data_IF_553932369900
#
_entry.id   IF_553932369900
#
_cell.length_a   1.000
_cell.length_b   1.000
_cell.length_c   1.000
_cell.angle_alpha   90.00
_cell.angle_beta   90.00
_cell.angle_gamma   90.00
#
_symmetry.space_group_name_H-M   'P 1'
#
loop_
_entity.id
_entity.type
_entity.pdbx_description
1 polymer ?
#
# COMPACT_ATOMS: atom_id res chain seq x y z
N UNK A 1 -18.28 -23.35 18.62
CA UNK A 1 -16.64 -23.47 18.81
C UNK A 1 -16.32 -21.81 19.28
N UNK A 2 -15.87 -22.24 20.63
CA UNK A 2 -15.69 -21.45 21.76
C UNK A 2 -13.97 -21.07 21.33
N UNK A 3 -13.88 -19.95 21.37
CA UNK A 3 -12.19 -19.81 21.02
C UNK A 3 -12.19 -19.19 22.79
N UNK A 4 -11.60 -19.71 23.27
CA UNK A 4 -10.69 -19.55 24.01
C UNK A 4 -9.17 -19.15 23.88
N UNK A 5 -9.06 -17.26 24.00
CA UNK A 5 -7.73 -17.28 23.80
C UNK A 5 -6.84 -17.79 25.11
N UNK A 6 -6.21 -18.46 25.13
CA UNK A 6 -5.02 -19.07 25.83
C UNK A 6 -4.31 -17.77 26.90
N UNK A 7 -4.81 -17.38 27.98
CA UNK A 7 -4.31 -16.50 28.92
C UNK A 7 -3.06 -17.11 28.79
N UNK A 8 -2.45 -16.54 28.30
CA UNK A 8 -0.81 -16.69 28.94
C UNK A 8 -0.11 -16.81 30.65
N UNK A 9 -0.33 -17.66 31.36
CA UNK A 9 0.54 -17.64 32.38
C UNK A 9 2.06 -16.89 31.94
N UNK A 10 2.83 -16.86 32.69
CA UNK A 10 4.06 -16.07 33.04
C UNK A 10 4.61 -17.17 32.94
N UNK A 11 5.34 -17.21 30.95
CA UNK A 11 6.31 -17.97 30.55
C UNK A 11 7.57 -17.28 30.99
N UNK A 12 8.53 -18.19 31.64
CA UNK A 12 10.15 -17.86 31.49
C UNK A 12 10.57 -17.14 30.13
N UNK A 13 11.05 -16.00 29.93
CA UNK A 13 11.82 -15.93 28.38
C UNK A 13 12.54 -17.01 27.57
N UNK A 14 13.10 -17.67 28.54
CA UNK A 14 14.02 -18.45 27.32
C UNK A 14 12.91 -19.70 27.15
N UNK A 15 11.50 -19.91 27.52
CA UNK A 15 10.06 -20.97 27.27
C UNK A 15 9.43 -20.43 26.09
N UNK A 16 9.48 -19.18 26.02
CA UNK A 16 8.79 -18.00 25.36
C UNK A 16 9.50 -18.40 23.80
N UNK A 17 10.95 -17.62 23.80
CA UNK A 17 11.43 -18.16 22.42
C UNK A 17 12.36 -19.12 22.18
N UNK A 18 11.97 -20.28 22.86
CA UNK A 18 11.73 -21.72 22.46
C UNK A 18 10.16 -22.01 21.97
N UNK A 19 9.55 -21.67 22.28
CA UNK A 19 7.77 -22.21 21.97
C UNK A 19 8.04 -20.70 20.26
N UNK A 20 8.23 -19.55 20.65
CA UNK A 20 8.32 -18.94 19.35
C UNK A 20 9.02 -20.07 18.39
N UNK A 21 10.28 -19.36 18.46
CA UNK A 21 11.04 -20.48 16.96
C UNK A 21 10.47 -21.36 16.45
N UNK A 22 9.60 -22.77 17.68
CA UNK A 22 8.97 -23.75 16.92
C UNK A 22 7.95 -23.07 16.40
N UNK A 23 6.82 -22.41 16.54
CA UNK A 23 6.10 -21.84 16.11
C UNK A 23 6.40 -21.50 14.70
N UNK A 24 7.27 -20.48 14.43
CA UNK A 24 7.96 -19.88 13.25
C UNK A 24 8.08 -20.72 12.21
N UNK A 25 9.13 -22.16 12.99
CA UNK A 25 8.86 -22.92 12.08
C UNK A 25 8.19 -24.23 11.22
N UNK A 26 7.10 -23.86 12.22
CA UNK A 26 5.78 -25.03 11.85
C UNK A 26 4.51 -23.96 11.13
N UNK A 27 4.65 -22.97 11.44
CA UNK A 27 3.74 -21.98 10.61
C UNK A 27 3.78 -21.88 9.26
N UNK A 28 4.46 -22.06 8.40
CA UNK A 28 4.81 -22.22 7.10
C UNK A 28 4.47 -23.86 6.39
N UNK A 29 4.37 -24.50 7.02
CA UNK A 29 4.04 -26.15 7.10
C UNK A 29 2.92 -26.50 7.56
N UNK A 30 1.91 -25.93 8.65
CA UNK A 30 0.99 -26.14 9.15
C UNK A 30 -0.06 -24.78 9.31
N UNK A 31 -0.27 -24.23 8.00
CA UNK A 31 -0.85 -22.21 8.50
C UNK A 31 -2.02 -23.06 8.99
N UNK A 32 -2.13 -22.33 10.12
CA UNK A 32 -3.75 -22.29 10.89
C UNK A 32 -3.95 -20.56 10.82
N UNK A 33 -5.57 -20.62 10.80
CA UNK A 33 -6.32 -19.20 10.23
C UNK A 33 -6.11 -18.63 11.93
N UNK A 34 -5.42 -17.40 11.54
CA UNK A 34 -4.99 -16.64 13.04
C UNK A 34 -6.31 -15.74 12.97
N UNK A 35 -6.89 -15.21 12.16
CA UNK A 35 -7.97 -14.13 12.07
C UNK A 35 -8.67 -14.14 10.78
N UNK A 36 -10.22 -14.12 10.90
CA UNK A 36 -11.21 -14.33 9.94
C UNK A 36 -11.97 -13.06 9.47
N UNK A 37 -11.88 -12.45 8.93
CA UNK A 37 -12.49 -11.37 8.04
C UNK A 37 -13.91 -11.88 7.63
N UNK A 38 -14.76 -11.80 8.51
CA UNK A 38 -16.66 -11.77 8.03
C UNK A 38 -16.82 -10.28 7.26
N UNK A 39 -16.86 -10.68 5.71
CA UNK A 39 -17.60 -10.25 5.13
C UNK A 39 -18.80 -10.35 5.11
N UNK A 40 -20.21 -9.76 5.27
CA UNK A 40 -21.70 -9.50 4.86
C UNK A 40 -21.63 -10.65 3.85
N UNK A 41 -22.49 -11.35 3.45
CA UNK A 41 -23.12 -11.77 2.43
C UNK A 41 -23.60 -11.52 1.10
N UNK A 42 -24.09 -10.47 1.58
CA UNK A 42 -24.20 -9.04 0.64
C UNK A 42 -22.94 -8.71 -0.64
N UNK A 43 -21.90 -9.12 0.19
CA UNK A 43 -20.62 -8.47 -0.93
C UNK A 43 -20.52 -9.92 -1.72
N UNK A 44 -20.67 -11.14 -1.74
CA UNK A 44 -21.71 -12.26 -2.17
C UNK A 44 -22.67 -12.11 -3.32
N UNK A 45 -23.44 -10.95 -3.36
CA UNK A 45 -24.72 -11.06 -4.26
C UNK A 45 -24.44 -9.78 -5.40
N UNK A 46 -22.90 -9.46 -5.42
CA UNK A 46 -22.95 -8.59 -6.78
C UNK A 46 -23.88 -8.70 -8.07
N UNK A 47 -24.21 -9.72 -8.30
CA UNK A 47 -25.11 -9.98 -9.31
C UNK A 47 -26.74 -9.84 -9.35
N UNK A 48 -27.17 -9.75 -8.13
CA UNK A 48 -28.39 -9.32 -7.57
C UNK A 48 -28.54 -8.04 -7.84
N UNK A 49 -30.03 -7.68 -8.45
CA UNK A 49 -30.67 -6.30 -8.30
C UNK A 49 -30.33 -5.37 -6.75
N UNK A 50 -29.98 -4.60 -7.34
CA UNK A 50 -29.90 -3.44 -5.95
C UNK A 50 -30.89 -3.82 -5.23
N UNK A 51 -32.06 -3.66 -5.04
CA UNK A 51 -33.27 -4.09 -4.24
C UNK A 51 -32.93 -4.81 -3.27
N UNK A 52 -32.42 -6.24 -3.81
CA UNK A 52 -31.80 -7.52 -3.35
C UNK A 52 -31.09 -7.52 -2.20
N UNK A 53 -30.07 -6.80 -2.72
CA UNK A 53 -28.66 -6.55 -2.25
C UNK A 53 -28.84 -5.78 -0.99
N UNK A 54 -29.60 -4.85 -1.09
CA UNK A 54 -30.31 -3.80 0.18
C UNK A 54 -31.26 -4.21 0.63
N UNK A 55 -31.77 -4.78 0.64
CA UNK A 55 -32.97 -5.80 1.44
C UNK A 55 -32.16 -6.98 2.33
N UNK A 56 -31.50 -7.66 1.76
CA UNK A 56 -29.96 -8.08 2.46
C UNK A 56 -29.61 -7.42 3.78
N UNK A 57 -29.00 -6.34 3.28
CA UNK A 57 -27.83 -5.62 4.19
C UNK A 57 -28.76 -5.04 5.10
N UNK A 58 -29.91 -4.70 4.90
CA UNK A 58 -31.02 -4.03 6.22
C UNK A 58 -31.25 -5.52 6.72
N UNK A 59 -31.48 -6.62 6.53
CA UNK A 59 -31.87 -7.92 7.02
C UNK A 59 -31.02 -7.98 8.07
N UNK A 60 -29.71 -8.11 7.80
CA UNK A 60 -28.28 -8.40 8.64
C UNK A 60 -28.13 -7.41 9.63
N UNK A 61 -27.87 -6.23 9.14
CA UNK A 61 -28.21 -5.10 9.81
C UNK A 61 -29.08 -5.02 11.45
N UNK A 62 -30.09 -5.91 10.77
CA UNK A 62 -31.47 -5.46 11.79
C UNK A 62 -30.82 -6.89 12.41
N UNK A 63 -30.75 -8.06 12.09
CA UNK A 63 -30.12 -8.86 13.26
C UNK A 63 -29.07 -8.90 13.38
N UNK A 64 -28.09 -8.02 13.07
CA UNK A 64 -26.66 -7.91 13.93
C UNK A 64 -26.92 -7.10 15.23
N UNK A 65 -28.10 -5.66 15.17
CA UNK A 65 -28.64 -4.83 16.24
C UNK A 65 -29.57 -5.84 16.87
N UNK A 66 -30.35 -6.27 17.07
CA UNK A 66 -31.74 -7.02 17.63
C UNK A 66 -31.81 -8.15 17.83
N UNK A 67 -30.72 -8.77 17.51
CA UNK A 67 -30.45 -10.36 17.73
C UNK A 67 -31.60 -11.26 17.09
N UNK A 68 -32.62 -10.98 16.39
CA UNK A 68 -33.53 -10.94 15.78
C UNK A 68 -33.78 -11.12 14.46
N UNK A 69 -34.59 -11.98 13.84
CA UNK A 69 -34.95 -11.52 12.12
C UNK A 69 -36.03 -10.11 12.24
N UNK A 70 -36.16 -9.18 11.18
CA UNK A 70 -37.17 -8.44 11.29
C UNK A 70 -38.05 -8.85 10.33
N UNK A 71 -39.21 -8.54 11.21
CA UNK A 71 -40.50 -8.82 9.96
C UNK A 71 -40.42 -7.58 8.48
N UNK A 72 -41.51 -8.45 7.84
CA UNK A 72 -41.05 -7.66 6.72
C UNK A 72 -41.68 -6.28 6.08
N UNK A 73 -42.88 -6.17 7.37
CA UNK A 73 -42.94 -3.99 7.95
C UNK A 73 -42.13 -3.20 8.37
N UNK A 74 -41.03 -3.75 9.39
CA UNK A 74 -39.87 -2.94 9.53
C UNK A 74 -38.80 -3.00 8.12
N UNK A 75 -38.64 -4.09 7.92
CA UNK A 75 -38.02 -3.75 6.98
C UNK A 75 -38.50 -3.28 5.51
N UNK A 76 -39.92 -2.90 5.03
CA UNK A 76 -40.63 -2.24 4.59
C UNK A 76 -40.19 -0.45 4.51
N UNK A 77 -40.51 -0.36 6.10
CA UNK A 77 -40.75 0.82 6.62
C UNK A 77 -39.08 1.66 6.73
N UNK A 78 -38.09 0.83 7.01
CA UNK A 78 -36.38 1.74 6.53
C UNK A 78 -36.04 1.43 5.39
N UNK A 79 -36.82 0.87 4.74
CA UNK A 79 -36.70 0.31 3.12
C UNK A 79 -37.45 2.40 2.67
N UNK A 80 -38.10 2.32 2.74
CA UNK A 80 -38.83 3.69 2.55
C UNK A 80 -38.21 5.10 2.80
N UNK A 81 -38.30 4.84 4.34
CA UNK A 81 -37.30 5.65 4.91
C UNK A 81 -36.06 6.42 4.42
N UNK A 82 -35.33 5.38 3.92
CA UNK A 82 -33.80 5.73 2.90
C UNK A 82 -34.25 5.76 1.62
N UNK A 83 -35.37 5.83 1.54
CA UNK A 83 -35.69 5.87 -0.46
C UNK A 83 -36.09 7.59 -0.21
N UNK A 84 -37.02 7.87 0.78
CA UNK A 84 -37.11 9.52 0.53
C UNK A 84 -36.10 10.29 1.04
N UNK A 85 -35.00 10.03 1.42
CA UNK A 85 -33.49 10.52 1.54
C UNK A 85 -33.00 10.83 0.10
N UNK A 86 -32.67 9.69 -0.67
CA UNK A 86 -32.05 9.65 -2.02
C UNK A 86 -32.85 10.38 -3.50
N UNK A 87 -34.09 10.66 -3.39
CA UNK A 87 -34.44 11.10 -4.31
C UNK A 87 -34.57 13.05 -4.74
N UNK A 88 -33.61 13.59 -4.09
CA UNK A 88 -32.93 15.11 -3.94
C UNK A 88 -32.08 14.56 -5.28
N UNK A 89 -31.47 15.41 -6.31
CA UNK A 89 -30.25 15.94 -6.65
C UNK A 89 -29.52 14.86 -7.29
N UNK A 90 -29.53 13.86 -8.14
CA UNK A 90 -28.46 13.53 -8.76
C UNK A 90 -27.16 14.35 -9.65
N UNK A 91 -27.46 15.68 -9.94
CA UNK A 91 -26.85 16.37 -10.93
C UNK A 91 -25.64 17.02 -9.38
N UNK A 92 -24.78 16.70 -9.18
CA UNK A 92 -23.58 16.59 -8.09
C UNK A 92 -23.23 15.73 -7.51
N UNK A 93 -23.37 14.45 -7.38
CA UNK A 93 -22.65 13.49 -6.41
C UNK A 93 -21.46 13.88 -7.01
N UNK A 94 -20.14 13.44 -6.36
CA UNK A 94 -19.07 13.20 -6.34
C UNK A 94 -18.60 11.58 -7.70
N UNK A 95 -17.56 11.60 -7.69
CA UNK A 95 -16.76 10.12 -7.95
C UNK A 95 -16.57 9.63 -6.59
N UNK A 96 -16.26 8.65 -6.49
CA UNK A 96 -15.28 7.65 -5.24
C UNK A 96 -14.20 8.35 -5.61
N UNK A 97 -13.23 8.83 -4.04
CA UNK A 97 -11.77 9.01 -3.96
C UNK A 97 -11.35 7.63 -5.15
N UNK A 98 -9.37 7.93 -5.61
CA UNK A 98 -9.12 7.11 -5.97
C UNK A 98 -9.62 6.49 -7.20
N UNK A 99 -10.42 6.76 -7.58
CA UNK A 99 -11.23 6.31 -9.35
C UNK A 99 -10.25 6.45 -10.58
N UNK A 100 -9.69 7.41 -10.22
CA UNK A 100 -8.51 7.96 -10.94
C UNK A 100 -7.89 7.21 -10.76
N UNK A 101 -6.62 6.43 -10.15
CA UNK A 101 -6.25 5.72 -10.06
C UNK A 101 -5.88 4.04 -10.18
N UNK A 102 -7.09 3.40 -9.78
CA UNK A 102 -7.66 2.03 -10.18
C UNK A 102 -7.88 1.89 -11.72
N UNK A 103 -8.31 1.06 -12.47
CA UNK A 103 -7.70 1.06 -14.04
C UNK A 103 -7.28 2.05 -14.56
N UNK A 104 -5.79 2.88 -14.64
CA UNK A 104 -5.31 3.33 -14.84
C UNK A 104 -3.65 2.76 -15.16
N UNK A 105 -3.55 2.97 -15.85
CA UNK A 105 -1.30 2.78 -16.39
C UNK A 105 -0.81 2.64 -15.23
N UNK A 106 0.12 1.99 -15.14
CA UNK A 106 1.07 2.23 -14.49
C UNK A 106 2.56 1.91 -14.43
N UNK A 107 3.49 2.34 -14.76
CA UNK A 107 5.26 1.84 -15.08
C UNK A 107 5.46 1.95 -14.15
N UNK A 108 5.86 0.66 -13.84
CA UNK A 108 6.53 -0.19 -13.13
C UNK A 108 8.08 0.15 -12.92
N UNK A 109 8.70 0.87 -14.01
CA UNK A 109 10.03 0.75 -14.50
C UNK A 109 10.49 2.26 -13.77
N UNK A 110 9.15 3.58 -13.46
CA UNK A 110 9.40 4.50 -13.09
C UNK A 110 9.06 4.82 -11.69
N UNK A 111 7.54 3.49 -11.54
CA UNK A 111 6.86 4.06 -9.94
C UNK A 111 5.32 5.31 -10.47
N UNK A 112 5.54 5.37 -11.74
CA UNK A 112 4.62 6.29 -12.58
C UNK A 112 3.55 5.98 -12.34
N UNK A 113 2.46 6.72 -12.24
CA UNK A 113 1.12 6.80 -13.01
C UNK A 113 0.92 6.91 -14.31
N UNK A 114 0.28 6.36 -15.17
CA UNK A 114 -0.07 6.68 -16.46
C UNK A 114 -1.61 6.73 -17.27
N UNK A 115 -1.44 7.17 -18.52
CA UNK A 115 -3.30 7.29 -18.70
C UNK A 115 -3.73 6.16 -18.35
N UNK A 116 -5.44 6.27 -18.68
CA UNK A 116 -6.53 5.14 -18.05
C UNK A 116 -6.57 4.19 -19.21
N UNK A 117 -6.93 2.90 -18.81
CA UNK A 117 -6.72 1.89 -19.85
C UNK A 117 -8.47 1.28 -19.81
N UNK A 118 -9.06 1.57 -18.66
CA UNK A 118 -10.30 1.24 -18.81
C UNK A 118 -11.48 2.57 -19.01
N UNK A 119 -12.54 2.55 -19.20
CA UNK A 119 -13.74 3.24 -19.82
C UNK A 119 -14.07 3.50 -18.22
N UNK A 120 -14.03 4.54 -17.44
CA UNK A 120 -15.14 5.06 -16.60
C UNK A 120 -16.35 5.65 -16.84
N UNK A 121 -17.16 5.31 -18.09
CA UNK A 121 -18.14 5.69 -18.00
C UNK A 121 -19.25 5.18 -16.85
N UNK A 122 -19.56 6.47 -16.42
CA UNK A 122 -20.86 6.74 -15.27
C UNK A 122 -21.67 6.52 -15.84
N UNK A 123 -22.11 5.22 -15.78
CA UNK A 123 -23.68 4.84 -15.48
C UNK A 123 -24.00 5.13 -14.08
N UNK A 124 -24.92 6.38 -13.72
CA UNK A 124 -25.36 6.90 -12.79
C UNK A 124 -25.95 6.14 -11.71
N UNK A 125 -26.01 4.88 -11.58
CA UNK A 125 -26.86 3.86 -11.13
C UNK A 125 -26.40 3.62 -9.93
N UNK A 126 -24.75 3.21 -9.74
CA UNK A 126 -24.29 2.43 -9.11
C UNK A 126 -23.53 3.81 -8.16
N UNK A 127 -24.02 3.56 -6.54
CA UNK A 127 -23.56 4.40 -5.53
C UNK A 127 -22.90 3.86 -4.19
N UNK A 128 -22.47 4.52 -3.79
CA UNK A 128 -21.89 3.91 -2.55
C UNK A 128 -22.11 4.85 -1.09
N UNK A 129 -21.91 4.22 -0.12
CA UNK A 129 -22.25 4.80 1.01
C UNK A 129 -21.01 4.89 1.72
N UNK A 130 -20.09 6.05 2.15
CA UNK A 130 -18.89 6.12 2.95
C UNK A 130 -19.39 5.92 4.25
N UNK A 131 -18.81 4.47 5.02
CA UNK A 131 -19.14 4.35 6.58
C UNK A 131 -18.21 5.43 7.85
N UNK A 132 -17.12 5.61 6.50
CA UNK A 132 -16.40 6.14 7.75
C UNK A 132 -16.68 8.02 7.44
N UNK A 133 -16.58 8.59 6.04
CA UNK A 133 -17.33 9.96 6.15
C UNK A 133 -18.88 10.35 6.27
N UNK A 134 -19.57 10.11 7.08
CA UNK A 134 -20.60 10.63 7.69
C UNK A 134 -22.17 9.83 7.20
N UNK A 135 -21.45 8.86 6.14
CA UNK A 135 -22.46 8.29 5.23
C UNK A 135 -22.95 9.41 3.93
N UNK A 136 -21.14 9.84 3.67
CA UNK A 136 -21.77 10.55 2.09
C UNK A 136 -21.58 9.54 1.06
N UNK A 137 -22.16 9.94 0.34
CA UNK A 137 -22.83 9.11 -1.33
C UNK A 137 -21.88 9.51 -2.29
N UNK A 138 -20.95 8.81 -2.74
CA UNK A 138 -20.20 8.08 -3.86
C UNK A 138 -20.45 8.03 -5.29
N UNK A 139 -20.51 7.84 -6.57
CA UNK A 139 -20.70 7.30 -7.72
C UNK A 139 -19.70 6.08 -7.43
N UNK A 140 -19.99 5.14 -8.20
CA UNK A 140 -19.01 4.02 -8.95
C UNK A 140 -19.28 3.66 -10.04
N UNK A 141 -18.45 3.16 -11.00
CA UNK A 141 -18.47 3.27 -12.35
C UNK A 141 -19.22 1.51 -12.32
N UNK A 142 -19.28 1.43 -13.44
CA UNK A 142 -19.61 -0.47 -13.89
C UNK A 142 -18.91 -1.26 -13.78
N UNK A 143 -18.40 -2.33 -13.19
CA UNK A 143 -17.35 -2.55 -13.19
C UNK A 143 -16.47 -2.73 -11.78
N UNK A 144 -16.86 -1.94 -11.20
CA UNK A 144 -15.64 -1.41 -10.04
C UNK A 144 -16.77 -2.12 -8.33
N UNK A 145 -15.30 -2.46 -7.64
CA UNK A 145 -16.25 -2.81 -6.43
C UNK A 145 -14.86 -2.25 -5.19
N UNK A 146 -16.12 -1.25 -4.59
CA UNK A 146 -15.81 -0.98 -2.93
C UNK A 146 -16.12 -2.12 -1.87
N UNK A 147 -14.72 -2.47 -1.08
CA UNK A 147 -14.62 -2.71 0.11
C UNK A 147 -14.50 -1.75 1.14
N UNK A 148 -15.51 -1.52 1.98
CA UNK A 148 -15.00 -0.81 3.11
C UNK A 148 -14.14 -1.77 4.37
N UNK A 149 -13.50 -0.55 5.23
CA UNK A 149 -12.70 -1.05 6.29
C UNK A 149 -13.62 -0.92 7.29
N UNK A 150 -14.36 -1.99 7.78
CA UNK A 150 -14.97 -1.59 8.82
C UNK A 150 -13.92 -1.16 9.93
N UNK A 151 -13.26 -1.55 10.38
CA UNK A 151 -11.85 -1.26 11.44
C UNK A 151 -10.88 -0.36 10.41
N UNK A 152 -10.31 0.93 11.40
CA UNK A 152 -9.05 1.57 11.07
C UNK A 152 -8.27 0.07 11.34
N UNK A 153 -7.56 -0.03 10.40
CA UNK A 153 -6.34 -1.05 10.17
C UNK A 153 -4.93 -0.09 10.50
N UNK A 154 -4.49 0.09 11.28
CA UNK A 154 -3.72 0.69 11.59
C UNK A 154 -2.15 -0.05 12.02
N UNK A 155 -1.53 -0.05 10.48
CA UNK A 155 -0.14 -1.47 10.82
C UNK A 155 1.18 -0.40 10.99
N UNK A 156 1.88 -0.35 12.41
CA UNK A 156 2.91 -0.05 12.37
C UNK A 156 4.12 -1.35 11.99
N UNK A 157 5.02 -0.74 11.75
CA UNK A 157 6.41 -1.55 11.33
C UNK A 157 7.08 -0.43 10.92
N UNK A 158 8.49 -1.33 11.37
CA UNK A 158 9.64 -0.49 11.22
C UNK A 158 10.69 -1.42 10.61
N UNK A 159 10.89 -1.28 8.95
CA UNK A 159 12.15 -2.17 8.57
C UNK A 159 13.34 -1.26 7.82
N UNK A 160 14.13 -2.08 8.44
CA UNK A 160 15.88 -2.08 8.65
C UNK A 160 16.19 -2.26 7.36
N UNK A 161 17.03 -1.67 6.32
CA UNK A 161 17.34 -2.24 4.75
C UNK A 161 18.65 -2.65 5.39
N UNK A 162 19.44 -3.60 4.88
CA UNK A 162 20.63 -3.54 5.23
C UNK A 162 21.18 -3.63 4.13
N UNK A 163 20.84 -3.57 2.69
CA UNK A 163 21.82 -3.40 1.71
C UNK A 163 20.87 -3.03 0.26
N UNK A 164 21.21 -2.02 -0.74
CA UNK A 164 20.14 -2.32 -1.87
C UNK A 164 19.00 -3.06 -2.25
N UNK A 165 19.62 -4.68 -2.53
CA UNK A 165 18.90 -5.16 -2.62
C UNK A 165 17.47 -5.71 -1.78
N UNK A 166 17.50 -5.48 -0.36
CA UNK A 166 16.79 -5.71 0.38
C UNK A 166 15.52 -4.75 0.17
N UNK A 167 15.92 -3.50 -0.01
CA UNK A 167 15.13 -2.31 0.02
C UNK A 167 13.85 -2.56 -1.56
N UNK A 168 14.89 -3.17 -2.42
CA UNK A 168 14.29 -3.65 -3.52
C UNK A 168 12.87 -4.64 -3.86
N UNK A 169 13.53 -5.80 -2.88
CA UNK A 169 12.55 -6.80 -2.96
C UNK A 169 11.75 -6.49 -1.76
N UNK A 170 11.07 -5.28 -1.00
CA UNK A 170 10.05 -5.46 -0.18
C UNK A 170 9.47 -3.50 -0.68
N UNK A 171 8.74 -3.33 -2.05
CA UNK A 171 8.38 -2.54 -2.43
C UNK A 171 6.73 -1.97 -1.53
N UNK A 172 6.76 -0.90 -0.72
CA UNK A 172 5.59 -0.98 0.21
C UNK A 172 4.64 -0.16 -1.09
N UNK A 173 4.63 0.10 -1.94
CA UNK A 173 3.81 0.77 -2.22
C UNK A 173 3.11 -0.35 -3.50
N UNK A 174 3.19 -0.80 -4.22
CA UNK A 174 2.49 -1.58 -5.44
C UNK A 174 3.20 -3.00 -4.77
N UNK A 175 2.40 -4.11 -5.09
CA UNK A 175 1.86 -5.60 -5.07
C UNK A 175 1.83 -6.26 -6.24
N UNK A 176 2.52 -6.98 -7.08
CA UNK A 176 2.10 -7.64 -8.26
C UNK A 176 1.82 -9.02 -8.37
N UNK A 177 0.90 -9.35 -8.55
CA UNK A 177 0.59 -11.00 -8.89
C UNK A 177 1.30 -11.97 -9.78
N UNK A 178 2.56 -11.62 -10.65
CA UNK A 178 3.39 -11.75 -11.35
C UNK A 178 3.98 -12.60 -10.08
N UNK A 179 4.48 -14.08 -10.83
CA UNK A 179 5.07 -15.14 -9.25
C UNK A 179 6.53 -14.59 -9.70
N UNK A 180 7.24 -13.77 -10.48
CA UNK A 180 8.38 -12.96 -10.08
C UNK A 180 9.01 -11.57 -9.35
N UNK A 181 9.19 -11.85 -8.47
CA UNK A 181 9.37 -10.35 -7.62
C UNK A 181 10.07 -9.69 -8.10
N UNK A 182 9.88 -8.67 -8.79
CA UNK A 182 10.44 -7.28 -9.55
C UNK A 182 10.20 -6.20 -9.59
N UNK A 183 9.74 -5.81 -8.23
CA UNK A 183 9.42 -3.93 -7.52
C UNK A 183 10.91 -3.63 -7.55
N UNK A 184 11.74 -4.69 -7.26
CA UNK A 184 13.63 -3.98 -7.32
C UNK A 184 13.82 -2.97 -8.11
N UNK A 185 13.53 -3.31 -9.43
CA UNK A 185 14.29 -2.79 -10.93
C UNK A 185 13.56 -1.02 -11.37
N UNK A 186 12.34 -0.83 -10.83
CA UNK A 186 11.75 0.17 -11.69
C UNK A 186 11.74 1.68 -10.81
N UNK A 187 12.58 2.20 -11.03
CA UNK A 187 12.35 3.95 -10.63
C UNK A 187 13.43 4.62 -10.90
N UNK A 188 13.70 4.95 -12.47
CA UNK A 188 15.37 5.73 -12.38
C UNK A 188 15.30 7.24 -12.13
N UNK A 189 13.91 7.71 -11.52
CA UNK A 189 14.48 9.70 -11.22
C UNK A 189 14.13 9.47 -9.93
N UNK A 190 13.87 8.67 -9.32
CA UNK A 190 13.54 9.10 -7.56
C UNK A 190 14.36 8.44 -6.84
N UNK A 191 15.25 7.56 -7.67
CA UNK A 191 16.18 6.39 -7.44
C UNK A 191 17.02 7.17 -7.32
N UNK A 192 17.49 8.55 -7.72
CA UNK A 192 19.19 8.81 -7.81
C UNK A 192 19.12 9.82 -6.78
N UNK A 193 17.75 10.39 -6.09
CA UNK A 193 17.90 11.22 -4.47
C UNK A 193 18.18 10.35 -3.50
N UNK A 194 17.51 8.75 -3.37
CA UNK A 194 17.62 7.93 -2.83
C UNK A 194 19.28 6.91 -2.56
N UNK A 195 19.40 6.87 -4.10
CA UNK A 195 20.95 6.28 -4.27
C UNK A 195 22.26 7.35 -3.80
N UNK A 196 22.21 8.56 -4.60
CA UNK A 196 23.01 9.36 -3.90
C UNK A 196 23.03 9.41 -2.06
N UNK A 197 21.86 9.09 -1.53
CA UNK A 197 21.90 9.16 0.02
C UNK A 197 22.57 8.01 0.49
N UNK A 198 22.72 6.50 0.10
CA UNK A 198 22.95 5.38 -0.10
C UNK A 198 24.56 5.09 0.09
N UNK A 199 25.16 6.43 1.17
CA UNK A 199 26.21 6.02 2.17
C UNK A 199 25.68 6.03 3.31
N UNK A 200 24.64 6.40 3.73
CA UNK A 200 23.76 5.38 4.29
C UNK A 200 22.84 4.34 4.86
N UNK A 201 22.28 3.59 5.95
CA UNK A 201 21.57 2.53 5.95
C UNK A 201 20.10 3.20 5.79
N UNK A 202 19.38 2.87 5.38
CA UNK A 202 17.87 3.46 5.57
C UNK A 202 16.99 2.38 6.49
N UNK A 203 15.90 3.53 7.15
CA UNK A 203 15.37 2.46 8.12
C UNK A 203 13.91 3.29 7.17
N UNK A 204 12.68 2.52 7.37
CA UNK A 204 11.34 2.79 7.08
C UNK A 204 10.55 2.53 8.40
N UNK A 205 9.64 3.54 9.02
CA UNK A 205 8.86 3.63 10.08
C UNK A 205 7.67 3.90 9.23
N UNK A 206 6.64 3.41 8.97
CA UNK A 206 5.55 3.35 8.48
C UNK A 206 4.27 3.36 9.69
N UNK A 207 2.99 4.06 9.08
CA UNK A 207 1.80 4.23 9.62
C UNK A 207 0.53 4.47 8.92
N UNK A 208 -0.04 2.96 8.02
CA UNK A 208 -0.98 3.38 7.30
C UNK A 208 -2.47 3.24 8.06
N UNK A 209 -3.36 3.69 7.45
CA UNK A 209 -4.73 3.56 7.60
C UNK A 209 -5.30 3.60 6.33
N UNK A 210 -6.01 2.50 6.44
CA UNK A 210 -7.36 2.03 5.32
C UNK A 210 -8.50 2.17 5.57
N UNK A 211 -9.24 3.43 4.68
CA UNK A 211 -10.53 3.47 4.62
C UNK A 211 -11.67 2.52 4.20
N UNK A 212 -10.81 2.09 2.72
CA UNK A 212 -11.67 1.01 1.96
C UNK A 212 -10.78 0.87 0.61
N UNK A 213 -11.52 -0.31 0.15
CA UNK A 213 -10.55 -0.92 -0.93
C UNK A 213 -11.22 -0.63 -2.22
N UNK A 214 -10.79 -0.04 -3.26
CA UNK A 214 -11.26 -0.16 -4.41
C UNK A 214 -10.61 -0.90 -5.52
N UNK A 215 -11.51 -1.53 -6.32
CA UNK A 215 -11.00 -2.95 -7.52
C UNK A 215 -12.00 -2.93 -8.46
N UNK A 216 -11.19 -3.11 -9.90
CA UNK A 216 -11.98 -3.70 -11.14
C UNK A 216 -12.65 -4.90 -10.46
N UNK A 217 -13.49 -4.93 -11.12
CA UNK A 217 -14.04 -6.66 -11.49
C UNK A 217 -13.49 -7.36 -12.08
N UNK A 218 -13.23 -8.82 -12.10
CA UNK A 218 -12.09 -10.01 -12.23
C UNK A 218 -13.32 -10.41 -13.51
N UNK A 219 -14.54 -10.41 -13.55
CA UNK A 219 -15.06 -11.18 -14.50
C UNK A 219 -16.40 -10.04 -14.63
N UNK A 220 -17.68 -9.43 -15.53
CA UNK A 220 -16.62 -9.15 -16.79
C UNK A 220 -16.05 -8.04 -16.39
N UNK A 221 -14.64 -8.04 -17.04
CA UNK A 221 -13.35 -6.80 -17.31
C UNK A 221 -14.24 -5.62 -17.85
N UNK A 222 -14.25 -4.43 -17.45
CA UNK A 222 -15.03 -3.32 -18.13
C UNK A 222 -13.93 -3.39 -19.31
N UNK A 223 -14.59 -2.50 -20.17
CA UNK A 223 -14.87 -2.42 -21.20
C UNK A 223 -13.14 -1.66 -21.30
N UNK A 224 -12.14 -1.32 -22.38
CA UNK A 224 -11.53 -0.41 -22.89
C UNK A 224 -11.59 0.75 -23.06
N UNK A 225 -10.93 2.13 -22.54
CA UNK A 225 -10.85 3.06 -23.10
C UNK A 225 -11.13 3.28 -24.52
N UNK A 226 -12.18 4.31 -24.90
CA UNK A 226 -11.64 4.39 -26.77
C UNK A 226 -10.15 4.19 -26.91
N UNK A 227 -9.45 5.38 -26.74
CA UNK A 227 -8.21 5.70 -26.76
C UNK A 227 -7.05 4.58 -26.92
N UNK A 228 -7.60 4.08 -25.62
CA UNK A 228 -6.54 2.64 -25.49
C UNK A 228 -6.84 1.30 -25.99
N UNK A 229 -7.79 0.98 -26.65
CA UNK A 229 -8.37 0.28 -27.62
C UNK A 229 -7.58 0.42 -28.88
N UNK A 230 -7.39 1.73 -29.12
CA UNK A 230 -7.19 2.53 -30.97
C UNK A 230 -5.35 2.14 -30.69
N UNK A 231 -4.82 2.33 -29.35
CA UNK A 231 -3.63 2.25 -29.49
C UNK A 231 -3.19 0.98 -29.63
N UNK A 232 -4.08 -0.04 -28.64
CA UNK A 232 -3.46 -1.38 -28.58
C UNK A 232 -3.66 -1.62 -30.80
N UNK A 233 -4.70 -1.18 -31.20
CA UNK A 233 -5.00 -1.81 -32.35
C UNK A 233 -4.12 -1.21 -33.71
N UNK A 234 -3.33 -0.38 -33.06
CA UNK A 234 -2.09 0.21 -33.78
C UNK A 234 -0.58 -0.64 -33.09
N UNK A 235 -0.76 -1.65 -32.54
CA UNK A 235 0.30 -2.48 -32.17
C UNK A 235 0.87 -3.37 -33.15
N UNK A 236 1.34 -3.74 -33.75
CA UNK A 236 2.33 -5.14 -34.58
C UNK A 236 1.70 -6.36 -34.07
N UNK A 237 1.14 -7.52 -34.66
CA UNK A 237 0.52 -8.37 -33.87
C UNK A 237 1.78 -9.64 -34.02
N UNK A 238 3.25 -9.02 -34.00
CA UNK A 238 4.05 -10.01 -33.70
C UNK A 238 4.80 -9.02 -32.66
N UNK A 239 6.29 -9.38 -31.85
CA UNK A 239 7.31 -8.18 -31.28
C UNK A 239 8.20 -9.12 -32.29
N UNK A 240 9.11 -7.95 -32.37
CA UNK A 240 10.43 -8.10 -32.47
C UNK A 240 11.61 -6.77 -32.18
N UNK A 241 12.16 -7.23 -31.74
CA UNK A 241 13.40 -6.55 -30.79
C UNK A 241 14.38 -5.21 -31.60
N UNK A 242 13.98 -5.71 -32.84
CA UNK A 242 14.64 -4.76 -34.10
C UNK A 242 13.67 -3.36 -33.89
N UNK A 243 12.21 -3.58 -33.31
CA UNK A 243 11.15 -3.08 -33.57
C UNK A 243 10.41 -2.27 -32.79
N UNK A 244 11.40 -1.80 -31.71
CA UNK A 244 10.60 -1.55 -30.08
C UNK A 244 10.18 -0.23 -30.01
N UNK A 245 10.37 0.87 -31.01
CA UNK A 245 10.24 1.98 -30.82
C UNK A 245 8.69 2.34 -30.38
N UNK A 246 7.71 1.36 -31.52
CA UNK A 246 6.39 1.56 -31.10
C UNK A 246 5.61 0.98 -29.98
N UNK A 247 6.25 0.09 -29.70
CA UNK A 247 6.07 -0.80 -27.83
C UNK A 247 6.28 0.25 -26.82
N UNK A 248 7.55 1.12 -27.22
CA UNK A 248 8.23 1.92 -26.35
C UNK A 248 7.15 2.76 -26.07
N UNK A 249 6.82 3.71 -27.32
CA UNK A 249 5.71 4.82 -27.32
C UNK A 249 3.93 4.22 -26.45
N UNK A 250 4.14 3.24 -26.69
CA UNK A 250 2.56 2.26 -25.84
C UNK A 250 2.88 2.66 -24.64
N UNK A 251 4.65 2.08 -24.38
CA UNK A 251 4.56 1.98 -22.54
C UNK A 251 5.11 3.23 -22.16
N UNK A 252 5.32 4.29 -22.60
CA UNK A 252 5.56 5.32 -22.81
C UNK A 252 4.36 6.60 -21.81
N UNK A 253 2.85 5.91 -22.79
CA UNK A 253 1.67 6.68 -22.72
C UNK A 253 0.88 5.41 -21.07
N UNK A 254 0.92 4.69 -21.89
CA UNK A 254 0.34 3.57 -20.61
C UNK A 254 0.98 2.98 -19.62
N UNK A 255 2.00 3.16 -19.43
CA UNK A 255 2.53 1.74 -18.75
C UNK A 255 2.74 0.32 -19.41
N UNK A 256 3.21 -0.45 -18.25
CA UNK A 256 3.66 -1.42 -19.24
C UNK A 256 2.63 -2.48 -18.25
N UNK A 257 1.91 -2.02 -16.27
CA UNK A 257 1.14 -2.78 -15.76
C UNK A 257 -0.17 -1.73 -15.80
N UNK A 258 -0.99 -2.16 -15.08
CA UNK A 258 -2.41 -1.62 -14.78
C UNK A 258 -2.86 -1.69 -13.89
N UNK A 259 -3.36 -0.39 -12.84
CA UNK A 259 -4.19 -0.76 -11.04
C UNK A 259 -5.19 -1.53 -11.25
N UNK A 260 -5.36 -2.90 -10.71
CA UNK A 260 -6.62 -3.38 -10.40
C UNK A 260 -7.07 -3.38 -9.22
N UNK A 261 -6.24 -3.09 -8.19
CA UNK A 261 -7.04 -2.77 -6.96
C UNK A 261 -6.13 -1.60 -6.00
N UNK A 262 -6.75 -0.58 -5.95
CA UNK A 262 -6.02 0.16 -4.69
C UNK A 262 -6.65 0.13 -3.43
N UNK A 263 -5.85 0.13 -2.13
CA UNK A 263 -6.10 0.59 -0.95
C UNK A 263 -6.01 2.14 -0.65
N UNK A 264 -7.28 2.81 -0.22
CA UNK A 264 -7.54 4.08 -0.29
C UNK A 264 -7.28 4.46 1.34
N UNK A 265 -6.66 5.48 2.01
CA UNK A 265 -6.66 5.96 3.03
C UNK A 265 -5.77 7.13 3.34
N UNK A 266 -4.73 6.76 4.06
CA UNK A 266 -3.89 7.12 4.98
C UNK A 266 -2.50 6.81 4.71
N UNK A 267 -1.26 7.46 4.74
CA UNK A 267 0.08 6.94 5.03
C UNK A 267 0.88 7.57 5.64
N UNK A 268 1.63 7.69 6.94
CA UNK A 268 2.24 8.19 7.30
C UNK A 268 3.76 7.42 7.07
N UNK A 269 4.85 8.19 6.32
CA UNK A 269 6.01 7.30 6.22
C UNK A 269 7.21 8.14 6.91
N UNK A 270 8.12 7.46 7.51
CA UNK A 270 9.33 8.37 8.45
C UNK A 270 10.14 7.00 7.65
N UNK A 271 11.09 8.05 6.58
CA UNK A 271 12.70 7.50 5.82
C UNK A 271 13.87 8.19 6.77
N UNK A 272 14.45 6.96 7.60
CA UNK A 272 15.16 7.25 8.08
C UNK A 272 17.07 7.01 8.18
N UNK A 273 18.02 8.00 7.00
CA UNK A 273 19.17 7.92 6.44
C UNK A 273 20.32 7.58 7.89
N UNK A 274 20.42 7.00 8.29
CA UNK A 274 21.74 6.87 9.15
C UNK A 274 23.10 6.28 9.11
N UNK A 275 24.00 6.21 10.01
CA UNK A 275 25.48 6.00 9.83
C UNK A 275 25.79 4.77 9.79
N UNK A 276 26.03 3.54 9.31
CA UNK A 276 26.54 1.85 9.33
C UNK A 276 27.73 1.82 10.65
N UNK A 277 28.29 2.56 11.27
CA UNK A 277 28.54 2.34 12.45
C UNK A 277 27.74 2.26 13.44
N UNK A 278 26.59 2.83 13.26
CA UNK A 278 25.76 2.91 14.34
C UNK A 278 24.91 1.16 14.91
N UNK A 279 24.11 0.40 13.73
CA UNK A 279 24.44 -0.87 13.90
C UNK A 279 25.88 -1.78 14.43
N UNK A 280 26.74 -1.30 14.09
CA UNK A 280 28.10 -2.40 14.49
C UNK A 280 27.98 -1.88 15.83
N UNK A 281 27.86 -0.71 16.51
CA UNK A 281 27.72 -0.50 17.66
C UNK A 281 27.17 -0.83 18.80
N UNK A 282 25.61 -0.71 18.33
CA UNK A 282 24.58 -1.16 18.96
C UNK A 282 23.40 -2.03 18.99
N UNK A 283 23.79 -2.38 17.28
CA UNK A 283 22.50 -3.44 16.77
C UNK A 283 21.51 -2.72 16.16
N UNK A 284 20.76 -3.86 15.66
CA UNK A 284 19.47 -3.65 14.71
C UNK A 284 18.16 -2.99 15.51
N UNK A 285 18.49 -4.26 17.00
CA UNK A 285 16.89 -3.63 17.61
C UNK A 285 16.91 -2.08 18.27
N UNK A 286 18.51 -2.05 19.16
CA UNK A 286 18.77 -0.61 19.55
C UNK A 286 18.36 0.27 18.14
N UNK A 287 18.57 0.10 17.26
CA UNK A 287 17.96 1.47 16.58
C UNK A 287 16.12 1.45 16.13
N UNK A 288 15.90 -0.09 15.86
CA UNK A 288 14.22 -0.14 16.13
C UNK A 288 13.69 1.12 17.14
N UNK A 289 14.41 0.46 18.38
CA UNK A 289 14.01 1.60 19.38
C UNK A 289 13.90 2.78 19.19
N UNK A 290 14.88 3.29 18.90
CA UNK A 290 15.40 4.47 18.99
C UNK A 290 14.04 4.98 17.32
N UNK A 291 13.93 4.72 16.98
CA UNK A 291 12.75 5.02 15.52
C UNK A 291 11.21 5.08 15.89
N UNK A 292 10.78 3.49 16.98
CA UNK A 292 9.91 3.68 17.67
C UNK A 292 10.09 5.02 18.85
N UNK A 293 10.94 5.98 19.48
CA UNK A 293 10.87 6.65 20.15
C UNK A 293 10.49 7.78 18.99
N UNK A 294 11.44 8.15 17.64
CA UNK A 294 11.19 9.44 16.80
C UNK A 294 9.84 9.47 16.42
N UNK A 295 9.27 8.25 16.20
CA UNK A 295 7.72 8.07 15.70
C UNK A 295 6.63 7.90 16.70
N UNK A 296 6.63 8.33 18.20
CA UNK A 296 5.91 7.72 19.15
C UNK A 296 4.66 8.19 18.71
N UNK A 297 4.38 9.08 17.37
CA UNK A 297 3.09 9.23 17.82
C UNK A 297 2.50 8.86 16.54
N UNK A 298 3.27 7.52 15.52
CA UNK A 298 2.80 6.64 14.61
C UNK A 298 1.88 5.82 15.57
N UNK A 299 1.61 5.60 16.95
CA UNK A 299 1.41 4.87 17.79
C UNK A 299 2.19 3.43 17.89
N UNK A 300 3.36 3.59 17.96
CA UNK A 300 3.98 2.62 18.31
C UNK A 300 4.53 2.15 19.79
N UNK A 301 4.26 2.85 20.89
CA UNK A 301 4.62 2.84 21.99
C UNK A 301 3.33 2.90 22.94
N UNK A 302 2.60 2.12 23.75
CA UNK A 302 1.70 2.09 24.62
C UNK A 302 1.39 3.50 24.94
N UNK A 303 0.43 4.51 24.96
CA UNK A 303 0.09 5.66 25.58
C UNK A 303 -0.30 5.75 26.54
N UNK A 304 -0.18 4.52 27.19
CA UNK A 304 0.12 4.65 29.02
C UNK A 304 1.53 4.35 29.54
N UNK A 305 2.82 4.50 28.93
CA UNK A 305 3.86 4.37 29.44
C UNK A 305 4.69 5.69 29.16
N UNK A 306 4.41 6.69 30.23
CA UNK A 306 5.61 7.83 30.93
C UNK A 306 6.09 8.62 29.78
N UNK A 307 5.13 9.01 28.49
CA UNK A 307 5.93 9.06 26.71
C UNK A 307 6.42 10.34 26.78
N UNK A 308 6.77 11.50 28.03
CA UNK A 308 7.16 12.84 27.64
C UNK A 308 8.78 12.95 28.23
N UNK A 309 9.42 11.32 28.71
CA UNK A 309 10.73 11.30 29.22
C UNK A 309 11.56 10.66 27.98
N UNK A 310 10.84 9.91 27.15
CA UNK A 310 11.71 9.78 26.51
C UNK A 310 12.35 10.07 25.59
N UNK A 311 13.38 10.53 25.02
CA UNK A 311 14.34 11.28 23.89
C UNK A 311 15.29 10.53 23.12
N UNK A 312 14.75 10.49 22.08
CA UNK A 312 15.77 10.02 20.85
C UNK A 312 17.12 10.31 21.24
N UNK A 313 17.98 9.44 21.25
CA UNK A 313 19.55 9.51 21.90
C UNK A 313 20.36 10.51 20.95
N UNK A 314 21.09 11.21 21.62
CA UNK A 314 22.05 12.24 21.00
C UNK A 314 22.42 11.74 19.98
N UNK A 315 23.45 10.92 20.20
CA UNK A 315 23.79 10.02 19.28
C UNK A 315 23.52 9.54 17.84
N UNK A 316 22.22 9.01 17.91
CA UNK A 316 21.35 8.59 16.98
C UNK A 316 21.06 9.64 16.25
N UNK A 317 20.38 10.84 16.98
CA UNK A 317 19.72 12.14 16.41
C UNK A 317 20.99 12.93 15.14
N UNK A 318 22.69 12.86 15.78
CA UNK A 318 23.44 13.63 15.50
C UNK A 318 23.81 12.77 14.36
N UNK A 319 23.72 11.24 14.09
CA UNK A 319 24.14 10.47 12.72
C UNK A 319 22.87 9.94 11.65
N UNK A 320 21.73 10.45 12.08
CA UNK A 320 20.63 10.58 11.27
C UNK A 320 20.25 11.35 10.92
N UNK A 321 19.51 10.93 9.42
CA UNK A 321 18.52 12.17 8.76
C UNK A 321 17.10 11.66 8.59
N UNK A 322 16.41 12.31 9.40
CA UNK A 322 15.13 12.06 8.94
C UNK A 322 13.98 12.74 7.86
N UNK A 323 13.31 12.04 7.19
CA UNK A 323 12.20 12.41 6.02
C UNK A 323 10.98 12.23 6.42
N UNK A 324 9.62 12.92 7.04
CA UNK A 324 8.73 12.04 6.75
C UNK A 324 7.83 12.80 5.56
N UNK A 325 7.05 11.67 5.29
CA UNK A 325 6.26 11.70 3.78
C UNK A 325 4.86 11.10 4.38
N UNK A 326 4.32 12.21 4.10
CA UNK A 326 2.61 12.21 3.97
C UNK A 326 1.90 11.81 2.84
N UNK A 327 0.92 10.55 2.68
CA UNK A 327 0.15 10.63 1.47
C UNK A 327 -1.39 10.71 2.60
N UNK A 328 -2.28 11.03 1.76
CA UNK A 328 -3.61 11.49 2.08
C UNK A 328 -3.89 12.64 3.28
N UNK A 329 -4.71 12.98 3.04
CA UNK A 329 -4.82 13.79 4.44
C UNK A 329 -4.56 15.65 3.84
N UNK A 330 -4.58 15.98 4.34
CA UNK A 330 -3.91 17.50 4.37
C UNK A 330 -2.58 17.96 5.27
N UNK A 331 -1.69 18.49 4.24
CA UNK A 331 -0.33 18.36 4.13
C UNK A 331 -0.08 19.53 5.49
N UNK A 332 -0.84 20.30 5.83
CA UNK A 332 -0.27 21.60 6.83
C UNK A 332 -0.81 20.94 7.73
N UNK A 333 -1.39 19.63 8.49
CA UNK A 333 -1.68 19.31 9.64
C UNK A 333 -0.83 18.85 10.56
N UNK A 334 -0.79 19.10 11.85
CA UNK A 334 0.20 18.79 12.64
C UNK A 334 0.12 17.26 12.99
N UNK A 335 1.43 16.64 12.44
CA UNK A 335 1.43 15.43 12.41
C UNK A 335 1.56 14.36 13.80
N UNK A 336 2.33 15.24 14.41
CA UNK A 336 2.14 14.83 16.07
C UNK A 336 0.80 14.69 17.00
N UNK A 337 -0.15 15.62 16.24
CA UNK A 337 -2.00 15.13 16.65
C UNK A 337 -2.70 14.01 15.77
N UNK A 338 -2.15 13.31 15.94
CA UNK A 338 -2.64 11.84 14.76
C UNK A 338 -3.69 11.84 14.99
N UNK A 339 -4.82 11.99 15.33
CA UNK A 339 -5.96 12.22 15.27
C UNK A 339 -6.76 13.52 14.55
N UNK A 340 -5.89 14.26 14.30
CA UNK A 340 -6.19 15.40 13.70
C UNK A 340 -6.00 14.87 12.41
N UNK A 341 -4.78 14.57 12.36
CA UNK A 341 -4.44 14.34 10.85
C UNK A 341 -5.40 12.88 10.19
N UNK A 342 -5.86 12.27 11.02
CA UNK A 342 -6.70 11.00 10.73
C UNK A 342 -7.95 11.59 10.73
N UNK A 343 -8.56 12.61 10.93
CA UNK A 343 -9.51 13.10 10.54
C UNK A 343 -9.46 13.50 9.07
N UNK A 344 -8.46 14.53 8.81
CA UNK A 344 -8.06 15.20 7.15
C UNK A 344 -8.07 13.86 6.27
N UNK A 345 -7.65 12.65 6.45
CA UNK A 345 -7.61 11.37 5.42
C UNK A 345 -8.57 11.49 5.30
N UNK A 346 -10.21 10.99 6.15
CA UNK A 346 -11.12 10.91 5.93
C UNK A 346 -12.01 11.96 4.95
N UNK A 347 -11.15 13.11 4.43
CA UNK A 347 -12.07 14.31 3.77
C UNK A 347 -11.24 13.75 2.62
N UNK A 348 -10.13 13.69 2.01
CA UNK A 348 -8.73 13.71 1.19
C UNK A 348 -8.20 12.36 1.27
N UNK A 349 -8.63 11.05 1.29
CA UNK A 349 -8.45 9.63 1.01
C UNK A 349 -7.09 9.97 -0.23
N UNK A 350 -6.46 8.83 -0.10
CA UNK A 350 -5.38 8.85 -1.17
C UNK A 350 -5.31 7.22 -1.52
N UNK A 351 -4.66 6.81 -2.84
CA UNK A 351 -3.86 5.28 -2.91
C UNK A 351 -2.45 5.49 -1.90
N UNK A 352 -2.53 4.47 -0.85
CA UNK A 352 -1.72 4.28 -0.19
C UNK A 352 -0.91 2.62 -0.31
N UNK A 353 -1.64 1.81 -1.09
CA UNK A 353 -0.63 0.81 -2.27
C UNK A 353 -1.33 0.07 -3.08
N UNK A 354 -1.18 -0.20 -4.13
CA UNK A 354 -1.46 -0.71 -4.94
C UNK A 354 -1.26 -2.46 -5.47
N UNK A 355 -2.05 -2.98 -6.17
CA UNK A 355 -2.82 -4.06 -6.84
C UNK A 355 -1.94 -4.22 -8.20
N UNK A 356 -1.15 -4.57 -8.75
CA UNK A 356 -1.23 -4.19 -10.45
C UNK A 356 -1.16 -5.72 -11.50
N UNK A 357 -1.88 -5.56 -12.48
CA UNK A 357 -1.88 -6.96 -13.25
C UNK A 357 -0.84 -6.50 -14.63
N UNK A 358 -0.50 -7.28 -15.41
CA UNK A 358 0.32 -6.45 -16.92
C UNK A 358 -0.54 -6.48 -17.87
N UNK A 359 -0.80 -5.60 -18.54
CA UNK A 359 -1.65 -4.77 -19.89
C UNK A 359 -2.61 -5.95 -20.75
N UNK A 360 -1.29 -6.87 -21.06
CA UNK A 360 -1.11 -7.77 -21.59
C UNK A 360 -2.79 -8.48 -21.77
N UNK A 361 -2.85 -8.85 -20.38
CA UNK A 361 -3.94 -9.43 -19.30
C UNK A 361 -5.42 -9.33 -20.15
N UNK A 362 -5.56 -7.72 -20.61
CA UNK A 362 -6.92 -6.80 -20.61
C UNK A 362 -7.12 -7.29 -22.01
N UNK A 363 -6.09 -8.50 -22.67
CA UNK A 363 -6.36 -8.57 -24.33
C UNK A 363 -7.07 -9.90 -24.14
N UNK A 364 -7.96 -10.88 -25.15
CA UNK A 364 -8.24 -11.61 -25.22
C UNK A 364 -7.33 -12.70 -25.69
N UNK A 365 -6.99 -14.23 -26.23
CA UNK A 365 -6.17 -14.51 -26.70
C UNK A 365 -5.75 -14.48 -28.05
N UNK A 366 -4.93 -14.33 -28.39
CA UNK A 366 -4.41 -14.09 -30.04
C UNK A 366 -2.49 -13.38 -29.88
N UNK A 367 -2.70 -13.16 -31.39
CA UNK A 367 -1.11 -12.49 -31.58
C UNK A 367 -0.93 -11.56 -30.88
N UNK A 368 -1.90 -10.32 -31.03
CA UNK A 368 -1.86 -9.21 -30.48
C UNK A 368 -1.36 -9.08 -28.57
N UNK A 369 -1.85 -10.24 -28.03
CA UNK A 369 -1.62 -10.59 -26.68
C UNK A 369 -0.38 -10.91 -26.32
N UNK A 370 0.24 -11.98 -27.41
CA UNK A 370 1.31 -12.56 -27.24
C UNK A 370 2.71 -11.50 -27.55
N UNK A 371 2.26 -10.52 -28.79
CA UNK A 371 2.90 -9.92 -29.20
C UNK A 371 3.33 -8.52 -28.09
N UNK A 372 2.31 -7.97 -27.44
CA UNK A 372 2.20 -6.98 -26.08
C UNK A 372 2.87 -7.81 -24.69
N UNK A 373 2.95 -9.47 -24.19
CA UNK A 373 3.54 -9.88 -23.36
C UNK A 373 5.07 -10.33 -23.42
N UNK A 374 5.44 -10.63 -25.28
CA UNK A 374 7.00 -10.33 -25.57
C UNK A 374 7.43 -9.29 -25.15
N UNK A 375 6.70 -7.80 -25.76
CA UNK A 375 7.62 -6.99 -25.55
C UNK A 375 7.50 -6.30 -24.28
N UNK A 376 6.69 -6.83 -23.13
CA UNK A 376 6.85 -6.54 -22.25
C UNK A 376 7.85 -7.04 -21.41
N UNK A 377 7.69 -8.22 -20.97
CA UNK A 377 9.13 -9.50 -20.96
C UNK A 377 10.37 -8.70 -21.70
N UNK A 378 10.26 -8.03 -23.01
CA UNK A 378 11.61 -7.66 -23.37
C UNK A 378 12.43 -6.13 -22.56
N UNK A 379 11.24 -5.20 -22.79
CA UNK A 379 11.44 -4.01 -22.08
C UNK A 379 11.64 -4.17 -20.59
N UNK A 380 11.26 -5.59 -19.38
CA UNK A 380 11.45 -5.92 -18.41
C UNK A 380 12.59 -5.98 -18.32
N UNK A 381 13.12 -6.97 -19.32
CA UNK A 381 14.66 -7.49 -19.16
C UNK A 381 15.92 -6.87 -19.35
N UNK A 382 15.62 -5.42 -20.20
CA UNK A 382 16.44 -4.42 -20.96
C UNK A 382 16.60 -3.56 -19.39
N UNK A 383 15.28 -3.03 -18.68
CA UNK A 383 15.97 -2.34 -17.71
C UNK A 383 16.63 -3.27 -16.78
N UNK A 384 16.01 -4.28 -16.23
CA UNK A 384 17.12 -5.38 -15.55
C UNK A 384 18.62 -5.20 -16.17
N UNK A 385 18.67 -5.18 -17.06
CA UNK A 385 19.97 -5.66 -17.10
C UNK A 385 21.18 -4.06 -17.33
N UNK A 386 19.87 -3.01 -17.68
CA UNK A 386 21.10 -1.83 -17.50
C UNK A 386 21.37 -1.01 -16.01
N UNK A 387 20.10 -1.30 -15.25
CA UNK A 387 20.48 -1.12 -14.01
C UNK A 387 21.32 -2.19 -13.17
N UNK A 388 21.62 -3.32 -13.44
CA UNK A 388 22.44 -4.25 -12.40
C UNK A 388 23.71 -3.99 -12.36
N UNK A 389 24.69 -3.01 -13.71
CA UNK A 389 26.08 -2.64 -13.70
C UNK A 389 25.53 -1.48 -12.57
N UNK A 390 24.75 -0.57 -12.28
CA UNK A 390 24.97 0.45 -12.05
C UNK A 390 24.82 0.38 -10.28
N UNK A 391 23.94 -0.88 -9.68
CA UNK A 391 23.65 -1.28 -8.47
C UNK A 391 24.80 -1.97 -8.06
N UNK A 392 25.63 -2.36 -9.08
CA UNK A 392 26.86 -3.19 -8.38
C UNK A 392 28.40 -2.03 -7.68
N UNK A 393 27.92 -1.23 -8.73
CA UNK A 393 28.99 -0.12 -8.82
C UNK A 393 28.77 0.55 -7.08
N UNK A 394 27.47 0.85 -7.49
CA UNK A 394 27.40 1.46 -6.05
C UNK A 394 27.59 0.57 -4.35
N UNK A 395 27.47 -0.44 -4.74
CA UNK A 395 27.87 -1.38 -3.63
C UNK A 395 29.49 -1.09 -3.59
N UNK A 396 30.08 -1.36 -4.41
CA UNK A 396 31.56 -1.59 -4.96
C UNK A 396 32.52 -0.39 -4.65
N UNK A 397 31.90 0.32 -5.18
CA UNK A 397 32.68 1.84 -4.86
C UNK A 397 32.88 2.51 -3.62
N UNK A 398 34.85 3.13 -3.12
CA UNK A 398 34.73 3.83 -2.24
C UNK A 398 34.27 4.85 -2.68
N UNK A 399 33.41 5.80 -2.07
CA UNK A 399 32.41 7.21 -2.33
C UNK A 399 33.33 8.60 -1.59
N UNK A 400 33.60 9.84 -2.76
CA UNK A 400 33.97 10.76 -2.53
C UNK A 400 32.46 11.41 -2.32
N UNK A 401 32.36 12.51 -2.05
CA UNK A 401 30.69 13.02 -1.73
C UNK A 401 30.92 14.21 -0.99
N UNK A 402 30.10 15.69 -1.20
CA UNK A 402 30.20 16.73 -0.52
C UNK A 402 29.32 16.96 0.65
N UNK A 403 28.69 16.04 1.38
CA UNK A 403 27.94 16.15 2.26
C UNK A 403 28.48 15.77 3.54
N UNK A 404 28.27 17.47 4.75
CA UNK A 404 29.06 17.12 5.65
C UNK A 404 29.34 15.12 6.39
N UNK A 405 31.03 15.18 6.47
CA UNK A 405 31.01 14.26 6.75
C UNK A 405 30.44 13.74 8.21
N UNK A 406 29.20 13.39 8.12
CA UNK A 406 29.13 12.59 10.07
C UNK A 406 30.11 11.44 10.32
N UNK A 407 30.83 12.33 10.92
CA UNK A 407 32.37 11.38 11.59
C UNK A 407 32.01 10.29 12.74
N UNK A 408 31.03 9.58 12.33
CA UNK A 408 31.14 8.22 13.34
C UNK A 408 32.72 7.80 13.45
N UNK A 409 33.42 9.12 13.96
CA UNK A 409 34.58 8.31 14.49
C UNK A 409 34.59 7.29 15.92
N UNK A 410 34.87 5.92 15.34
CA UNK A 410 35.24 4.80 16.20
C UNK A 410 36.41 5.39 17.78
N UNK A 411 37.03 6.17 16.68
CA UNK A 411 38.03 6.48 17.86
C UNK A 411 38.03 7.42 18.98
N UNK A 412 36.82 8.49 18.58
CA UNK A 412 36.32 9.62 19.61
C UNK A 412 35.28 8.54 20.65
N UNK A 413 34.49 7.59 20.12
CA UNK A 413 33.52 7.25 20.97
C UNK A 413 34.37 5.76 21.86
N UNK A 414 34.98 5.45 21.34
CA UNK A 414 35.88 4.44 22.32
C UNK A 414 36.80 5.09 23.02
N UNK A 415 37.45 6.46 22.87
CA UNK A 415 37.82 7.24 24.10
C UNK A 415 36.79 7.54 25.15
N UNK A 416 35.55 7.57 24.91
CA UNK A 416 34.43 8.11 25.76
C UNK A 416 34.21 7.29 26.88
N UNK A 417 34.08 6.09 26.40
CA UNK A 417 34.25 4.28 27.04
C UNK A 417 34.94 4.26 28.28
N UNK A 418 35.78 4.65 27.55
CA UNK A 418 37.32 4.55 28.84
C UNK A 418 37.92 5.50 29.74
N UNK A 419 36.58 5.95 29.92
CA UNK A 419 36.16 7.60 30.98
C UNK A 419 35.09 7.44 31.95
N UNK A 420 34.30 6.44 31.57
CA UNK A 420 33.37 6.26 32.10
C UNK A 420 32.76 4.70 32.93
N UNK A 421 34.46 3.77 32.74
CA UNK A 421 34.61 3.33 33.65
C UNK A 421 35.73 3.79 34.37
#
# INVERSE_FOLDING_TARGET
MKFQPAIASIIPEEALNKQWNKWLKRAPLRPTVVNRTLSPITNLLFDYPPEVRRHLQLTIDYYLSHGTLPILQQLRDSFDSSQQQSKSTTSGIASIPGIDVVSCGYDIFNLSSKNCLLDLTENDKNTWIDANNNGHIYKIPDGFFVLSQTDLLTTYGSTIFSNLSELWQNPFYAIEHDSWGFFGFGASHSRREIIEQYRYKLAWTRQQVLLYTLSISSFPIPRLHKLARLAISKLPSSFDPRSTEIWKQFFDAYGTHYVIRSDIGGLMLGEDYFESCLIEKYNKTWIRDQLSIRYWFFGSINEQSEQHTLKVDKIFKQNSISILKLIGGQDFVDVYDKQKWLSTVKNRPQPVSYQLAPIYTLLSEGPQRKALEQATIYFRSSAVNESTPYVQRLQNSPFTSPLPKLECSVAQLRKKRAKVQ
#
